data_IF_058896673676
#
_entry.id   IF_058896673676
#
_cell.length_a   1.000
_cell.length_b   1.000
_cell.length_c   1.000
_cell.angle_alpha   90.00
_cell.angle_beta   90.00
_cell.angle_gamma   90.00
#
_symmetry.space_group_name_H-M   'P 1'
#
loop_
_entity.id
_entity.type
_entity.pdbx_description
1 polymer ?
#
# COMPACT_ATOMS: atom_id res chain seq x y z
N UNK A 1 0.87 42.95 -23.06
CA UNK A 1 1.12 41.67 -23.10
C UNK A 1 -0.25 41.16 -22.40
N UNK A 2 -1.05 40.36 -23.17
CA UNK A 2 -2.05 39.28 -22.61
C UNK A 2 -1.56 38.70 -21.40
N UNK A 3 -1.99 39.05 -20.18
CA UNK A 3 -1.74 38.04 -18.94
C UNK A 3 -2.32 36.91 -19.25
N UNK A 4 -1.47 35.97 -18.85
CA UNK A 4 -1.89 34.57 -19.34
C UNK A 4 -3.38 33.97 -18.28
N UNK A 5 -4.06 33.16 -19.04
CA UNK A 5 -5.05 32.78 -18.60
C UNK A 5 -5.57 32.22 -17.32
N UNK A 6 -4.44 31.40 -16.80
CA UNK A 6 -4.75 30.79 -15.28
C UNK A 6 -4.34 32.15 -14.54
N UNK A 7 -3.19 33.15 -14.61
CA UNK A 7 -3.15 34.17 -13.69
C UNK A 7 -4.86 34.91 -13.72
N UNK A 8 -5.87 34.60 -13.87
CA UNK A 8 -6.55 35.65 -14.18
C UNK A 8 -7.67 34.56 -13.44
N UNK A 9 -7.66 33.50 -13.22
CA UNK A 9 -8.12 32.61 -12.41
C UNK A 9 -8.30 33.18 -10.51
N UNK A 10 -9.67 33.09 -10.47
CA UNK A 10 -9.61 33.64 -8.56
C UNK A 10 -8.50 32.61 -8.29
N UNK A 11 -8.10 33.01 -7.03
CA UNK A 11 -7.45 31.71 -6.12
C UNK A 11 -8.01 31.09 -5.70
N UNK A 12 -8.93 31.13 -5.06
CA UNK A 12 -10.29 29.65 -4.60
C UNK A 12 -9.90 29.04 -5.84
N UNK A 13 -10.47 28.88 -6.83
CA UNK A 13 -10.71 28.23 -8.34
C UNK A 13 -9.87 27.78 -8.59
N UNK A 14 -8.57 28.45 -8.51
CA UNK A 14 -7.13 28.00 -8.48
C UNK A 14 -6.70 26.44 -7.64
N UNK A 15 -6.74 26.99 -6.32
CA UNK A 15 -6.50 26.31 -5.13
C UNK A 15 -7.64 24.90 -5.10
N UNK A 16 -8.70 25.13 -4.88
CA UNK A 16 -9.60 24.59 -4.75
C UNK A 16 -10.74 23.47 -5.86
N UNK A 17 -10.59 24.11 -6.88
CA UNK A 17 -10.80 23.56 -8.03
C UNK A 17 -9.79 22.68 -9.14
N UNK A 18 -8.92 23.46 -9.67
CA UNK A 18 -7.95 23.04 -10.70
C UNK A 18 -6.67 22.56 -10.06
N UNK A 19 -5.84 22.84 -8.89
CA UNK A 19 -4.87 22.04 -7.98
C UNK A 19 -5.29 20.71 -7.84
N UNK A 20 -6.16 19.83 -7.41
CA UNK A 20 -6.79 18.65 -6.78
C UNK A 20 -6.56 17.62 -8.45
N UNK A 21 -6.54 18.35 -9.53
CA UNK A 21 -7.05 17.33 -10.44
C UNK A 21 -5.36 17.20 -11.34
N UNK A 22 -4.67 18.40 -11.11
CA UNK A 22 -2.97 18.36 -11.59
C UNK A 22 -2.12 17.24 -11.03
N UNK A 23 -1.17 16.41 -11.64
CA UNK A 23 -0.26 15.71 -11.34
C UNK A 23 0.71 16.52 -10.48
N UNK A 24 1.01 16.09 -9.53
CA UNK A 24 2.11 15.70 -8.26
C UNK A 24 3.72 17.04 -9.57
N UNK A 25 3.98 16.33 -10.63
CA UNK A 25 4.58 17.43 -11.46
C UNK A 25 4.61 18.54 -11.97
N UNK A 26 3.20 18.68 -11.92
CA UNK A 26 2.68 19.98 -12.49
C UNK A 26 1.99 21.07 -11.90
N UNK A 27 1.79 20.52 -10.43
CA UNK A 27 1.72 21.29 -9.26
C UNK A 27 3.15 21.81 -8.90
N UNK A 28 3.84 21.30 -8.91
CA UNK A 28 5.89 21.35 -8.35
C UNK A 28 5.67 22.65 -9.56
N UNK A 29 5.72 22.33 -10.75
CA UNK A 29 6.37 23.24 -12.12
C UNK A 29 4.83 24.75 -12.04
N UNK A 30 4.08 24.47 -11.58
CA UNK A 30 3.08 25.62 -11.45
C UNK A 30 3.53 26.38 -10.13
N UNK A 31 4.46 25.72 -8.86
CA UNK A 31 5.03 26.38 -8.07
C UNK A 31 6.15 27.70 -8.61
N UNK A 32 7.19 26.93 -9.59
CA UNK A 32 8.17 27.69 -10.20
C UNK A 32 7.94 28.32 -11.59
N UNK A 33 7.04 28.61 -11.93
CA UNK A 33 6.22 29.57 -13.32
C UNK A 33 6.38 31.31 -12.45
N UNK A 34 6.04 31.38 -11.75
CA UNK A 34 5.96 32.98 -11.72
C UNK A 34 5.71 33.10 -9.88
N UNK A 35 6.15 34.21 -9.40
CA UNK A 35 6.12 34.42 -8.20
C UNK A 35 4.47 35.20 -7.83
N UNK A 36 3.63 35.47 -8.51
CA UNK A 36 2.06 35.17 -7.99
C UNK A 36 1.68 33.46 -7.67
N UNK A 37 1.72 32.99 -8.71
CA UNK A 37 1.59 31.30 -8.53
C UNK A 37 2.11 30.61 -7.29
N UNK A 38 3.10 31.39 -7.31
CA UNK A 38 4.46 30.45 -6.18
C UNK A 38 3.52 31.46 -4.69
N UNK A 39 2.71 32.07 -4.58
CA UNK A 39 2.68 32.94 -3.70
C UNK A 39 0.89 31.73 -3.30
N UNK A 40 0.20 32.58 -4.41
CA UNK A 40 -1.24 31.69 -3.85
C UNK A 40 -1.33 30.45 -3.99
N UNK A 41 -0.18 29.45 -4.47
CA UNK A 41 -0.39 28.04 -4.24
C UNK A 41 0.24 27.27 -2.91
N UNK A 42 1.46 28.59 -2.32
CA UNK A 42 1.80 27.78 -0.92
C UNK A 42 1.15 28.53 0.44
N UNK A 43 -0.34 27.02 0.19
CA UNK A 43 -1.42 27.68 1.16
C UNK A 43 -1.44 25.73 1.68
N UNK A 44 -1.84 25.50 3.04
CA UNK A 44 -2.48 24.87 3.59
C UNK A 44 -2.79 23.82 2.69
N UNK A 45 -4.19 23.83 2.05
CA UNK A 45 -4.64 23.41 0.72
C UNK A 45 -4.02 22.57 -0.05
N UNK A 46 -3.20 23.26 -0.98
CA UNK A 46 -2.40 22.92 -2.14
C UNK A 46 -1.25 21.95 -1.26
N UNK A 47 -0.94 22.15 0.25
CA UNK A 47 0.45 20.85 0.53
C UNK A 47 -0.52 19.75 1.11
N UNK A 48 -2.04 19.96 1.37
CA UNK A 48 -2.31 18.94 1.85
C UNK A 48 -2.69 18.16 0.57
N UNK A 49 -2.63 18.33 -0.49
CA UNK A 49 -3.21 17.63 -1.99
C UNK A 49 -1.67 17.45 -2.42
N UNK A 50 -0.58 17.91 -2.19
CA UNK A 50 1.18 17.60 -2.39
C UNK A 50 1.29 16.17 -1.52
N UNK A 51 0.84 16.13 -0.36
CA UNK A 51 0.54 15.13 0.83
C UNK A 51 0.03 13.87 0.28
N UNK A 52 -1.17 13.95 -0.30
CA UNK A 52 -2.33 12.88 -0.42
C UNK A 52 -1.43 12.32 -2.19
N UNK A 53 -0.78 13.24 -2.71
CA UNK A 53 -0.13 12.32 -4.22
C UNK A 53 1.27 12.10 -4.05
N UNK A 54 1.46 12.47 -2.75
CA UNK A 54 2.82 11.57 -2.46
C UNK A 54 3.02 10.49 -1.57
N UNK A 55 2.19 10.42 -0.87
CA UNK A 55 2.43 9.61 0.27
C UNK A 55 1.49 8.63 0.95
N UNK A 56 0.34 8.36 0.03
CA UNK A 56 -0.56 7.57 0.25
C UNK A 56 -2.03 6.43 -0.75
N UNK A 57 -1.74 5.60 -0.48
CA UNK A 57 -2.94 4.91 -0.35
C UNK A 57 -3.76 6.14 0.00
N UNK A 58 -3.75 7.01 -0.82
CA UNK A 58 -4.42 8.71 0.32
C UNK A 58 -5.70 8.61 -0.71
N UNK A 59 -6.74 7.11 -0.71
CA UNK A 59 -7.99 7.56 -0.34
C UNK A 59 -8.83 7.38 0.67
N UNK A 60 -8.07 7.07 1.77
CA UNK A 60 -8.40 7.16 3.12
C UNK A 60 -8.71 8.96 3.60
N UNK A 61 -10.38 8.91 3.48
CA UNK A 61 -11.15 9.84 4.05
C UNK A 61 -10.29 10.27 5.72
N UNK A 62 -9.40 9.49 6.48
CA UNK A 62 -9.19 9.26 7.71
C UNK A 62 -8.37 10.65 7.90
N UNK A 63 -7.83 11.56 6.98
CA UNK A 63 -7.01 12.19 7.05
C UNK A 63 -7.64 13.68 7.18
N UNK A 64 -8.13 14.41 7.95
CA UNK A 64 -9.37 15.57 7.80
C UNK A 64 -8.68 16.55 7.79
N UNK A 65 -9.19 17.69 6.44
CA UNK A 65 -8.60 18.64 6.62
C UNK A 65 -7.91 19.52 7.78
N UNK A 66 -8.80 19.37 8.68
CA UNK A 66 -8.35 20.14 9.82
C UNK A 66 -6.93 19.88 10.34
N UNK A 67 -6.51 18.75 10.09
CA UNK A 67 -5.16 17.83 10.68
C UNK A 67 -4.21 19.16 9.64
N UNK A 68 -4.58 19.01 8.62
CA UNK A 68 -3.49 19.71 7.35
C UNK A 68 -3.80 21.67 7.35
N UNK A 69 -4.82 21.77 7.66
CA UNK A 69 -4.55 23.56 8.20
C UNK A 69 -3.77 23.64 9.49
N UNK A 70 -3.30 22.50 10.24
CA UNK A 70 -2.88 23.19 11.67
C UNK A 70 -1.55 22.67 11.11
N UNK A 71 -1.20 22.02 10.33
CA UNK A 71 0.64 21.32 10.01
C UNK A 71 0.62 21.55 8.73
N UNK A 72 0.13 21.81 7.68
CA UNK A 72 0.51 22.45 6.46
C UNK A 72 1.73 21.42 5.76
N UNK A 73 3.05 22.66 5.30
CA UNK A 73 3.69 21.93 4.49
C UNK A 73 5.18 21.63 5.94
N UNK A 74 4.79 21.22 7.52
CA UNK A 74 5.68 20.75 8.03
C UNK A 74 5.58 19.60 8.62
N UNK A 75 4.08 19.05 7.89
CA UNK A 75 3.83 17.80 8.06
C UNK A 75 4.53 17.03 6.72
N UNK A 76 4.64 16.88 5.52
CA UNK A 76 5.02 17.09 4.08
C UNK A 76 6.71 16.71 4.40
N UNK A 77 6.89 17.97 5.12
CA UNK A 77 8.55 17.97 5.62
C UNK A 77 8.77 17.04 6.19
N UNK A 78 8.33 16.83 7.38
CA UNK A 78 8.16 15.75 8.20
C UNK A 78 8.15 13.97 7.96
N UNK A 79 7.42 14.02 7.26
CA UNK A 79 7.27 12.74 6.45
C UNK A 79 8.23 12.78 5.14
N UNK A 80 8.96 13.43 4.41
CA UNK A 80 9.57 13.18 3.35
C UNK A 80 10.97 12.43 3.81
N UNK A 81 11.10 13.35 5.09
CA UNK A 81 12.86 12.97 6.16
C UNK A 81 12.44 11.97 6.92
N UNK A 82 11.63 10.89 6.59
CA UNK A 82 11.42 9.51 7.56
C UNK A 82 12.30 8.21 7.01
N UNK A 83 12.59 8.26 8.07
CA UNK A 83 13.62 6.98 8.00
C UNK A 83 12.69 5.33 7.87
N UNK A 84 13.49 4.48 7.21
CA UNK A 84 13.00 3.51 6.66
C UNK A 84 13.96 2.18 7.80
N UNK A 85 13.22 1.52 8.47
CA UNK A 85 13.65 0.46 9.44
C UNK A 85 13.08 -0.55 9.40
N UNK A 86 13.61 -1.88 9.24
CA UNK A 86 13.45 -2.91 9.19
C UNK A 86 13.98 -4.20 10.11
N UNK A 87 13.07 -5.29 10.63
CA UNK A 87 13.34 -5.67 11.54
C UNK A 87 13.02 -7.25 11.33
N UNK A 88 12.92 -8.30 12.52
CA UNK A 88 12.47 -10.05 12.36
C UNK A 88 12.95 -10.76 11.38
N UNK A 89 12.53 -12.16 10.82
CA UNK A 89 13.47 -13.02 10.24
C UNK A 89 14.13 -11.86 9.09
N UNK A 90 15.31 -12.14 8.94
CA UNK A 90 15.89 -12.33 7.41
C UNK A 90 16.59 -13.87 6.42
N UNK A 91 15.22 -14.37 6.73
CA UNK A 91 14.94 -15.91 5.53
C UNK A 91 14.75 -15.12 4.50
N UNK A 92 15.57 -15.42 3.30
CA UNK A 92 15.52 -15.23 1.80
C UNK A 92 16.01 -13.59 1.76
N UNK A 93 16.74 -13.18 2.66
CA UNK A 93 17.30 -11.89 2.90
C UNK A 93 16.56 -10.76 2.76
N UNK A 94 15.31 -11.38 3.37
CA UNK A 94 13.68 -10.14 3.38
C UNK A 94 14.82 -8.53 3.47
N UNK A 95 15.00 -8.54 4.75
CA UNK A 95 15.83 -7.36 5.30
C UNK A 95 16.95 -6.53 4.88
N UNK A 96 17.21 -7.03 3.63
CA UNK A 96 18.12 -6.37 2.90
C UNK A 96 19.09 -5.88 3.21
N UNK A 97 19.89 -6.53 4.49
CA UNK A 97 20.71 -6.12 5.35
C UNK A 97 22.10 -6.17 4.89
N UNK A 98 22.84 -5.52 5.02
CA UNK A 98 24.39 -5.43 4.69
C UNK A 98 25.54 -6.68 5.34
N UNK A 99 26.34 -7.00 5.18
CA UNK A 99 27.14 -8.05 5.80
C UNK A 99 27.88 -7.36 7.32
N UNK A 100 27.59 -6.47 7.05
CA UNK A 100 28.53 -5.42 8.34
C UNK A 100 27.22 -5.43 9.16
N UNK A 101 26.33 -5.29 9.10
CA UNK A 101 24.93 -4.79 9.39
C UNK A 101 24.69 -6.26 10.24
N UNK A 102 24.88 -7.31 9.10
CA UNK A 102 24.49 -8.79 9.70
C UNK A 102 25.47 -9.02 10.83
N UNK A 103 26.58 -8.66 11.22
CA UNK A 103 27.10 -9.23 11.96
C UNK A 103 27.51 -8.20 13.19
N UNK A 104 27.02 -7.18 12.96
CA UNK A 104 26.54 -6.04 14.25
C UNK A 104 25.36 -6.38 14.93
N UNK A 105 24.25 -6.86 14.43
CA UNK A 105 23.03 -6.81 14.71
C UNK A 105 22.89 -7.16 15.96
N UNK A 106 21.70 -7.47 16.81
CA UNK A 106 21.33 -8.40 17.93
C UNK A 106 19.94 -9.40 17.19
N UNK A 107 20.09 -10.48 17.81
CA UNK A 107 19.33 -11.30 17.11
C UNK A 107 18.78 -12.56 18.48
N UNK A 108 17.89 -13.34 18.22
CA UNK A 108 17.40 -14.10 18.79
C UNK A 108 17.46 -15.41 17.91
N UNK A 109 17.25 -17.08 18.60
CA UNK A 109 16.93 -17.95 17.53
C UNK A 109 15.46 -18.15 17.99
N UNK A 110 14.47 -18.44 17.13
CA UNK A 110 13.00 -19.11 16.79
C UNK A 110 13.16 -19.67 16.29
N UNK A 111 12.87 -21.03 16.03
CA UNK A 111 12.59 -22.36 15.10
C UNK A 111 13.71 -22.63 14.27
N UNK A 112 14.88 -22.09 15.18
CA UNK A 112 16.18 -22.17 14.02
C UNK A 112 16.55 -21.07 12.76
N UNK A 113 15.34 -20.57 13.45
CA UNK A 113 15.74 -18.79 12.23
C UNK A 113 16.43 -18.00 13.20
N UNK A 114 16.93 -17.18 12.76
CA UNK A 114 17.85 -16.07 13.41
C UNK A 114 16.71 -14.68 12.94
N UNK A 115 16.01 -14.31 14.37
CA UNK A 115 15.20 -13.23 14.14
C UNK A 115 15.81 -11.85 15.24
N UNK A 116 16.35 -10.56 14.06
CA UNK A 116 16.81 -9.97 14.52
C UNK A 116 15.66 -8.75 15.25
N UNK A 117 16.14 -8.80 16.46
CA UNK A 117 15.13 -7.63 16.63
C UNK A 117 15.92 -5.81 17.38
N UNK A 118 16.78 -6.24 16.66
CA UNK A 118 17.47 -4.38 16.47
C UNK A 118 17.00 -4.12 14.98
N UNK A 119 16.36 -3.02 14.71
CA UNK A 119 16.24 -2.22 13.16
C UNK A 119 17.61 -2.33 12.33
N UNK A 120 17.30 -2.29 11.03
CA UNK A 120 18.35 -1.68 10.18
C UNK A 120 17.73 -0.68 9.65
N UNK A 121 18.23 0.37 9.37
CA UNK A 121 18.31 1.46 8.38
C UNK A 121 19.04 1.47 7.27
N UNK A 122 17.31 1.79 6.29
CA UNK A 122 17.37 1.59 5.12
C UNK A 122 18.32 3.30 4.53
N UNK A 123 19.28 3.69 3.97
CA UNK A 123 19.29 4.73 2.89
C UNK A 123 18.48 4.91 1.38
N UNK A 124 17.59 6.19 1.33
CA UNK A 124 17.37 6.47 0.05
C UNK A 124 17.58 7.76 -0.03
N UNK A 125 17.71 8.30 -1.51
CA UNK A 125 18.18 9.61 -2.09
C UNK A 125 16.92 10.62 -2.39
N UNK A 126 15.60 9.99 -2.48
CA UNK A 126 14.44 10.62 -2.67
C UNK A 126 13.87 10.87 -1.32
N UNK A 127 14.26 9.46 -0.16
CA UNK A 127 12.95 9.57 0.34
C UNK A 127 11.88 8.79 -0.03
N UNK A 128 10.97 8.17 1.20
CA UNK A 128 10.03 6.81 1.36
C UNK A 128 8.54 7.60 1.13
N UNK A 129 7.75 7.28 0.14
CA UNK A 129 6.48 7.41 -0.01
C UNK A 129 5.75 6.04 1.24
N UNK A 130 5.55 5.20 0.88
CA UNK A 130 5.48 3.95 1.21
C UNK A 130 6.57 2.68 1.25
N UNK A 131 5.63 1.76 2.17
CA UNK A 131 6.35 0.22 2.33
C UNK A 131 4.99 -0.91 1.90
N UNK A 132 5.06 -1.53 2.02
CA UNK A 132 4.58 -2.99 1.85
C UNK A 132 5.36 -4.45 2.27
N UNK A 133 4.94 -4.84 3.19
CA UNK A 133 5.31 -6.15 3.40
C UNK A 133 5.26 -7.31 2.85
N UNK A 134 5.90 -8.25 2.19
CA UNK A 134 5.45 -9.43 1.43
C UNK A 134 6.13 -10.58 2.27
N UNK A 135 5.67 -11.82 2.04
CA UNK A 135 5.99 -12.91 2.48
C UNK A 135 7.41 -13.50 2.69
N UNK A 136 8.52 -12.99 1.56
CA UNK A 136 10.05 -12.95 1.31
C UNK A 136 10.33 -11.77 1.03
N UNK A 137 9.69 -10.58 0.84
CA UNK A 137 10.19 -9.28 0.81
C UNK A 137 9.65 -8.40 1.38
N UNK A 138 10.34 -7.03 0.54
CA UNK A 138 9.51 -5.56 1.33
C UNK A 138 9.48 -4.99 -0.34
N UNK A 139 8.42 -4.10 -0.74
CA UNK A 139 8.39 -3.53 -1.63
C UNK A 139 8.32 -1.90 -0.88
N UNK A 140 9.17 -1.17 -1.56
CA UNK A 140 9.62 0.06 -1.28
C UNK A 140 9.10 1.04 -2.24
N UNK A 141 8.40 2.25 -2.01
CA UNK A 141 7.80 3.21 -3.11
C UNK A 141 8.83 4.74 -2.38
N UNK A 142 9.19 4.78 -3.12
CA UNK A 142 9.98 5.90 -3.15
C UNK A 142 8.46 7.21 -3.43
N UNK A 143 9.30 8.74 -2.75
CA UNK A 143 8.92 10.00 -3.19
C UNK A 143 8.34 10.11 -4.73
N UNK A 144 9.50 9.94 -5.23
CA UNK A 144 9.68 10.48 -7.04
C UNK A 144 9.01 9.28 -7.65
N UNK A 145 8.24 8.28 -6.90
CA UNK A 145 7.65 6.74 -7.79
C UNK A 145 8.22 6.04 -7.99
N UNK A 146 9.63 5.72 -7.29
CA UNK A 146 10.46 4.79 -7.53
C UNK A 146 10.35 3.33 -7.30
N UNK A 147 9.56 2.26 -7.61
CA UNK A 147 9.42 1.11 -7.24
C UNK A 147 10.95 0.35 -6.60
N UNK A 148 10.92 -0.28 -5.24
CA UNK A 148 12.65 -0.76 -5.20
C UNK A 148 11.84 -2.17 -4.57
N UNK A 149 12.64 -3.24 -4.12
CA UNK A 149 12.55 -3.84 -3.08
C UNK A 149 13.44 -4.64 -2.58
N UNK A 150 13.59 -6.05 -1.61
CA UNK A 150 14.33 -5.99 -0.52
C UNK A 150 13.91 -7.90 -1.04
N UNK A 151 14.92 -8.99 -0.20
CA UNK A 151 15.09 -10.27 -0.40
C UNK A 151 15.60 -10.55 -1.67
N UNK A 152 16.57 -11.87 -1.87
CA UNK A 152 16.86 -12.01 -3.33
C UNK A 152 16.13 -12.90 -3.96
N UNK A 153 14.75 -13.21 -2.75
CA UNK A 153 13.83 -14.49 -3.41
C UNK A 153 12.84 -13.79 -3.00
N UNK A 154 12.07 -12.89 -3.80
CA UNK A 154 10.72 -12.42 -3.35
C UNK A 154 9.41 -12.99 -3.25
N UNK A 155 9.70 -14.58 -4.02
CA UNK A 155 8.41 -14.99 -3.78
C UNK A 155 8.57 -16.37 -3.55
N UNK A 156 9.68 -16.52 -2.60
CA UNK A 156 9.86 -18.00 -1.44
C UNK A 156 10.49 -19.03 -2.42
N UNK A 157 10.82 -19.00 -3.47
CA UNK A 157 11.21 -20.05 -4.78
C UNK A 157 12.73 -19.58 -4.99
N UNK A 158 13.64 -20.78 -4.64
CA UNK A 158 14.91 -20.62 -4.95
C UNK A 158 14.97 -20.59 -6.44
N UNK A 159 16.15 -19.52 -6.69
CA UNK A 159 16.77 -19.54 -7.97
C UNK A 159 16.69 -18.19 -8.87
N UNK A 160 16.15 -17.85 -9.06
CA UNK A 160 15.80 -16.81 -9.56
C UNK A 160 15.80 -15.58 -9.27
N UNK A 161 15.73 -14.58 -10.78
CA UNK A 161 16.11 -12.45 -10.73
C UNK A 161 15.05 -11.59 -10.08
N UNK A 162 15.69 -10.74 -9.72
CA UNK A 162 14.77 -9.40 -9.33
C UNK A 162 13.44 -9.41 -9.97
N UNK A 163 12.59 -9.05 -9.40
CA UNK A 163 10.84 -8.95 -9.96
C UNK A 163 11.25 -7.21 -10.88
N UNK A 164 11.97 -7.73 -12.05
CA UNK A 164 12.02 -6.48 -13.47
C UNK A 164 10.95 -6.02 -14.27
N UNK A 165 10.74 -5.26 -15.02
CA UNK A 165 9.70 -5.32 -15.92
C UNK A 165 10.24 -6.31 -16.92
N UNK A 166 8.93 -6.95 -18.62
CA UNK A 166 9.31 -7.70 -19.28
C UNK A 166 10.32 -6.74 -20.16
N UNK A 167 11.03 -7.70 -20.71
CA UNK A 167 12.49 -6.89 -21.88
C UNK A 167 13.46 -5.91 -21.28
N UNK A 168 13.60 -6.01 -19.62
CA UNK A 168 14.49 -5.09 -19.45
C UNK A 168 15.77 -5.94 -18.85
N UNK A 169 16.78 -6.36 -19.57
CA UNK A 169 17.63 -6.97 -19.13
C UNK A 169 18.57 -5.89 -17.09
N UNK A 170 18.20 -6.49 -16.91
CA UNK A 170 17.92 -6.49 -15.23
C UNK A 170 19.84 -6.71 -15.15
N UNK A 171 20.89 -5.45 -15.41
CA UNK A 171 22.07 -5.49 -15.39
C UNK A 171 22.64 -6.65 -14.52
N UNK A 172 23.29 -7.82 -14.73
CA UNK A 172 23.84 -8.55 -13.63
C UNK A 172 23.76 -8.26 -12.45
N UNK A 173 22.74 -8.02 -11.95
CA UNK A 173 23.22 -8.68 -10.33
C UNK A 173 23.56 -10.09 -10.29
N UNK A 174 24.62 -10.12 -9.35
CA UNK A 174 25.23 -11.30 -8.98
C UNK A 174 24.79 -11.49 -7.76
N UNK A 175 23.31 -11.98 -8.11
CA UNK A 175 22.60 -12.71 -6.89
C UNK A 175 23.50 -13.83 -6.26
N UNK A 176 24.37 -13.46 -5.40
CA UNK A 176 25.39 -13.94 -4.29
C UNK A 176 24.82 -15.48 -3.99
N UNK A 177 25.27 -16.73 -4.65
CA UNK A 177 24.54 -17.78 -4.15
C UNK A 177 24.98 -18.02 -2.43
N UNK A 178 24.24 -18.74 -1.75
CA UNK A 178 24.05 -18.38 -0.45
C UNK A 178 25.31 -19.38 0.01
N UNK A 179 26.30 -19.61 -0.29
CA UNK A 179 27.53 -20.32 0.51
C UNK A 179 28.08 -19.44 1.41
N UNK A 180 28.06 -18.03 1.02
CA UNK A 180 28.81 -17.07 2.23
C UNK A 180 27.50 -15.70 2.57
N UNK A 181 27.79 -15.11 3.60
CA UNK A 181 26.95 -14.19 3.71
C UNK A 181 27.46 -12.97 2.96
N UNK A 182 27.58 -12.77 2.14
CA UNK A 182 28.08 -11.44 1.07
C UNK A 182 27.25 -10.81 0.36
N UNK A 183 26.67 -9.67 0.71
CA UNK A 183 26.03 -8.85 0.44
C UNK A 183 24.93 -8.90 -0.78
N UNK A 184 23.75 -8.16 -0.39
CA UNK A 184 23.84 -6.92 -1.08
C UNK A 184 22.27 -6.55 -0.66
N UNK A 185 22.02 -5.15 0.28
CA UNK A 185 20.78 -4.46 -0.05
C UNK A 185 20.49 -4.70 -1.69
N UNK A 186 19.78 -5.40 -2.38
CA UNK A 186 18.96 -5.31 -3.34
C UNK A 186 18.15 -4.23 -3.81
N UNK A 187 18.63 -2.94 -3.44
CA UNK A 187 18.25 -2.06 -3.82
C UNK A 187 18.00 -1.32 -5.56
N UNK A 188 17.48 -2.38 -6.41
CA UNK A 188 17.62 -2.01 -7.89
C UNK A 188 16.75 -1.22 -8.36
N UNK A 189 17.28 0.12 -8.32
CA UNK A 189 16.80 1.40 -8.84
C UNK A 189 16.40 1.12 -10.40
N UNK A 190 15.39 0.50 -10.71
CA UNK A 190 14.98 0.46 -11.84
C UNK A 190 14.73 2.43 -12.59
N UNK A 191 15.95 2.33 -13.42
CA UNK A 191 16.02 3.51 -14.15
C UNK A 191 14.23 4.03 -15.05
N UNK A 192 13.93 3.15 -15.45
CA UNK A 192 12.95 2.59 -16.78
C UNK A 192 11.58 2.66 -16.27
N UNK A 193 11.29 2.51 -15.10
CA UNK A 193 10.06 2.27 -14.50
C UNK A 193 8.88 3.34 -14.92
N UNK A 194 7.85 3.24 -15.04
CA UNK A 194 6.63 3.99 -14.74
C UNK A 194 6.41 4.37 -13.49
N UNK A 195 5.95 5.62 -13.34
CA UNK A 195 6.15 6.15 -11.79
C UNK A 195 5.04 5.71 -10.86
N UNK A 196 5.48 4.68 -10.00
CA UNK A 196 4.56 4.21 -9.09
C UNK A 196 4.23 5.20 -7.88
N UNK A 197 2.27 5.18 -7.74
CA UNK A 197 1.44 5.43 -6.59
C UNK A 197 1.13 4.93 -5.32
N UNK A 198 1.06 3.53 -6.04
CA UNK A 198 0.49 2.65 -4.35
C UNK A 198 1.34 1.06 -5.11
N UNK A 199 1.59 0.30 -3.58
CA UNK A 199 2.44 -0.97 -4.06
C UNK A 199 1.30 -1.51 -2.75
N UNK A 200 1.32 -2.90 -2.87
CA UNK A 200 0.54 -3.65 -1.95
C UNK A 200 1.17 -5.26 -2.77
N UNK A 201 1.25 -5.74 -1.07
CA UNK A 201 1.94 -7.39 -1.22
C UNK A 201 1.28 -8.34 -0.20
N UNK A 202 1.34 -9.20 -0.99
CA UNK A 202 0.82 -10.64 -0.27
C UNK A 202 1.85 -11.58 -0.39
N UNK A 203 1.51 -12.70 -0.12
CA UNK A 203 2.58 -13.54 0.30
C UNK A 203 3.93 -13.53 -0.43
N UNK A 204 3.46 -13.58 -1.99
CA UNK A 204 4.66 -14.27 -2.93
C UNK A 204 4.36 -13.36 -4.04
N UNK A 205 3.32 -12.59 -3.53
CA UNK A 205 2.97 -11.43 -4.97
C UNK A 205 2.87 -10.33 -4.79
N UNK A 206 3.15 -9.47 -5.64
CA UNK A 206 2.35 -7.59 -4.66
C UNK A 206 1.86 -7.09 -6.21
N UNK A 207 0.96 -6.19 -6.13
CA UNK A 207 0.93 -5.39 -7.42
C UNK A 207 1.34 -3.59 -6.87
N UNK A 208 1.23 -3.36 -8.31
CA UNK A 208 1.45 -1.52 -7.95
C UNK A 208 0.50 -1.11 -9.06
N UNK A 209 0.14 0.68 -8.64
CA UNK A 209 -0.31 1.37 -9.55
C UNK A 209 0.69 2.23 -9.63
N UNK A 210 0.40 3.11 -11.38
CA UNK A 210 1.59 3.78 -11.80
C UNK A 210 0.56 5.19 -12.29
N UNK A 211 1.27 6.64 -11.96
CA UNK A 211 0.83 7.95 -12.43
C UNK A 211 -0.75 7.74 -13.39
N UNK A 212 -0.77 6.62 -14.00
CA UNK A 212 -1.58 6.78 -15.44
C UNK A 212 -2.43 5.73 -15.21
N UNK A 213 -2.78 5.42 -13.83
CA UNK A 213 -3.71 4.45 -13.46
C UNK A 213 -3.99 2.96 -14.11
N UNK A 214 -2.55 2.76 -14.43
CA UNK A 214 -2.37 1.34 -15.05
C UNK A 214 -2.10 0.58 -13.77
N UNK A 215 -2.81 -0.73 -14.18
CA UNK A 215 -2.39 -2.21 -12.61
C UNK A 215 -1.04 -2.58 -13.33
N UNK A 216 -0.21 -3.04 -12.30
CA UNK A 216 0.90 -4.13 -12.65
C UNK A 216 0.89 -5.11 -11.27
N UNK A 217 1.68 -6.22 -11.70
CA UNK A 217 1.45 -7.44 -11.24
C UNK A 217 2.57 -8.23 -11.03
N UNK A 218 2.76 -9.21 -9.82
CA UNK A 218 4.50 -10.02 -9.89
C UNK A 218 3.89 -10.75 -8.97
N UNK A 219 3.62 -12.02 -9.60
CA UNK A 219 3.78 -13.27 -8.65
C UNK A 219 4.16 -14.47 -9.71
N UNK A 220 4.01 -15.67 -8.88
CA UNK A 220 4.58 -17.06 -9.46
C UNK A 220 3.52 -17.96 -10.30
N UNK A 221 2.64 -17.56 -10.86
CA UNK A 221 1.69 -17.62 -12.26
C UNK A 221 2.33 -17.77 -13.56
N UNK A 222 3.53 -18.73 -13.67
CA UNK A 222 4.22 -19.13 -14.59
C UNK A 222 5.17 -18.38 -15.37
N UNK A 223 6.29 -18.78 -15.74
CA UNK A 223 7.41 -18.28 -16.51
C UNK A 223 8.28 -17.06 -16.53
N UNK A 224 6.97 -16.36 -15.84
CA UNK A 224 8.22 -14.72 -16.01
C UNK A 224 8.68 -14.35 -14.38
N UNK A 225 9.06 -13.79 -14.08
CA UNK A 225 9.68 -12.53 -13.37
C UNK A 225 9.72 -11.68 -13.19
N UNK A 226 8.20 -11.24 -13.54
CA UNK A 226 8.73 -9.98 -13.89
C UNK A 226 7.18 -9.20 -14.23
N UNK A 227 7.24 -7.73 -13.76
CA UNK A 227 5.90 -6.90 -13.55
C UNK A 227 5.25 -6.71 -14.89
N UNK A 228 4.24 -6.75 -15.35
CA UNK A 228 3.49 -7.22 -16.24
C UNK A 228 1.96 -6.30 -15.88
N UNK A 229 1.66 -5.69 -17.11
CA UNK A 229 0.52 -4.48 -17.09
C UNK A 229 -0.42 -5.53 -16.99
N UNK A 230 -1.58 -5.01 -16.12
CA UNK A 230 -3.02 -6.44 -15.99
C UNK A 230 -4.18 -5.99 -16.14
N UNK A 231 -4.96 -6.29 -16.98
CA UNK A 231 -6.29 -5.74 -17.18
C UNK A 231 -7.24 -6.46 -16.47
N UNK A 232 -8.17 -6.01 -16.45
CA UNK A 232 -9.41 -6.52 -15.57
C UNK A 232 -10.20 -7.21 -16.09
N UNK A 233 -10.70 -8.55 -16.10
CA UNK A 233 -12.01 -8.68 -16.49
C UNK A 233 -13.23 -9.76 -16.29
N UNK A 234 -14.07 -9.20 -16.07
CA UNK A 234 -15.35 -10.02 -15.59
C UNK A 234 -15.29 -11.33 -15.58
N UNK A 235 -15.33 -12.29 -14.96
CA UNK A 235 -15.08 -13.80 -15.13
C UNK A 235 -16.60 -14.93 -15.67
N UNK A 236 -17.25 -13.70 -15.30
CA UNK A 236 -18.80 -14.44 -15.93
C UNK A 236 -18.83 -14.14 -17.06
N UNK A 237 -18.59 -13.08 -17.48
CA UNK A 237 -19.62 -12.51 -18.99
C UNK A 237 -18.34 -12.02 -19.80
N UNK A 238 -16.73 -12.38 -19.49
CA UNK A 238 -15.87 -12.18 -20.46
C UNK A 238 -15.52 -11.14 -21.28
N UNK A 239 -15.98 -9.89 -20.15
CA UNK A 239 -16.02 -8.44 -20.79
C UNK A 239 -14.75 -7.20 -19.44
N UNK A 240 -14.18 -7.02 -20.78
CA UNK A 240 -12.81 -5.83 -19.77
C UNK A 240 -13.44 -4.76 -18.91
N UNK A 241 -13.35 -4.76 -17.74
CA UNK A 241 -13.73 -3.56 -16.51
C UNK A 241 -12.61 -3.02 -16.83
N UNK A 242 -12.95 -1.61 -17.23
CA UNK A 242 -12.68 -0.28 -17.23
C UNK A 242 -13.34 0.35 -16.38
N UNK A 243 -12.06 1.93 -15.66
CA UNK A 243 -12.76 2.61 -14.61
C UNK A 243 -11.34 2.83 -14.28
N UNK A 244 -11.44 4.14 -13.25
CA UNK A 244 -10.28 4.60 -12.41
C UNK A 244 -10.15 3.75 -11.34
N UNK A 245 -9.27 3.25 -11.46
CA UNK A 245 -8.71 2.54 -10.24
C UNK A 245 -8.22 3.15 -8.61
N UNK A 246 -8.94 2.78 -7.56
CA UNK A 246 -9.14 3.75 -6.68
C UNK A 246 -8.00 3.45 -5.31
N UNK A 247 -8.42 2.09 -4.85
CA UNK A 247 -7.40 1.45 -3.72
C UNK A 247 -6.78 -0.01 -4.69
N UNK A 248 -5.51 -0.50 -4.17
CA UNK A 248 -5.13 -1.42 -4.78
C UNK A 248 -5.26 -2.47 -3.11
N UNK A 249 -5.31 -3.66 -3.36
CA UNK A 249 -5.18 -4.63 -2.02
C UNK A 249 -4.59 -6.18 -2.55
N UNK A 250 -3.18 -6.09 -1.93
CA UNK A 250 -3.05 -7.44 -2.07
C UNK A 250 -2.93 -8.66 -0.50
N UNK A 251 -4.04 -9.47 -0.42
CA UNK A 251 -4.08 -10.26 0.71
C UNK A 251 -2.91 -11.12 0.27
N UNK A 252 -2.84 -12.43 1.70
CA UNK A 252 -2.00 -13.49 1.60
C UNK A 252 -1.90 -14.20 0.16
N UNK A 253 -3.29 -15.04 -0.20
CA UNK A 253 -3.49 -15.59 -1.61
C UNK A 253 -4.22 -14.61 -2.47
N UNK A 254 -5.14 -13.69 -2.43
CA UNK A 254 -5.80 -12.97 -2.96
C UNK A 254 -5.42 -11.45 -3.45
N UNK A 255 -5.85 -11.15 -4.49
CA UNK A 255 -5.86 -9.54 -5.06
C UNK A 255 -7.09 -8.81 -5.02
N UNK A 256 -7.04 -7.47 -5.10
CA UNK A 256 -7.84 -7.28 -5.53
C UNK A 256 -7.75 -5.59 -5.67
N UNK A 257 -8.66 -4.87 -6.21
CA UNK A 257 -8.91 -3.56 -6.18
C UNK A 257 -10.52 -2.84 -6.33
N UNK A 258 -10.33 -1.74 -5.74
CA UNK A 258 -11.48 -0.82 -5.85
C UNK A 258 -11.70 -0.07 -7.37
N UNK A 259 -12.46 -0.17 -7.77
CA UNK A 259 -12.55 0.48 -9.46
C UNK A 259 -14.10 1.40 -9.15
N UNK A 260 -13.60 2.49 -9.64
CA UNK A 260 -14.50 3.46 -9.32
C UNK A 260 -16.36 3.24 -10.05
N UNK A 261 -17.18 3.60 -9.75
CA UNK A 261 -18.62 3.12 -10.07
C UNK A 261 -18.87 1.67 -10.69
N UNK A 262 -17.86 0.58 -10.07
CA UNK A 262 -17.93 -0.81 -10.09
C UNK A 262 -17.88 -1.77 -8.84
N UNK A 263 -16.91 -0.73 -8.14
CA UNK A 263 -17.03 -1.35 -6.80
C UNK A 263 -15.26 -2.51 -6.40
N UNK A 264 -15.36 -3.30 -5.72
CA UNK A 264 -14.47 -4.28 -5.71
C UNK A 264 -14.51 -5.21 -6.32
N UNK A 265 -13.49 -5.68 -6.82
CA UNK A 265 -12.90 -6.23 -7.37
C UNK A 265 -12.01 -7.74 -7.09
N UNK A 266 -11.82 -9.06 -7.24
CA UNK A 266 -11.64 -10.01 -6.52
C UNK A 266 -10.69 -10.66 -7.53
N UNK A 267 -9.53 -11.12 -7.67
CA UNK A 267 -9.20 -12.52 -7.68
C UNK A 267 -7.99 -13.27 -7.46
N UNK A 268 -7.47 -14.50 -7.89
CA UNK A 268 -6.32 -15.48 -7.21
C UNK A 268 -5.92 -15.76 -8.05
N UNK A 269 -5.57 -15.12 -9.29
CA UNK A 269 -4.83 -15.76 -10.37
C UNK A 269 -4.69 -14.77 -11.93
N UNK A 270 -3.62 -14.54 -12.55
CA UNK A 270 -4.31 -14.17 -13.70
C UNK A 270 -3.83 -15.36 -15.16
N UNK A 271 -3.92 -14.61 -16.40
CA UNK A 271 -3.52 -15.77 -17.46
C UNK A 271 -2.65 -14.63 -18.27
N UNK A 272 -1.63 -15.05 -19.04
CA UNK A 272 -0.93 -14.60 -19.76
C UNK A 272 -0.69 -15.41 -20.84
N UNK A 273 -1.04 -14.58 -21.95
CA UNK A 273 -0.92 -14.36 -23.12
C UNK A 273 -0.01 -13.64 -24.02
N UNK A 274 0.85 -14.13 -25.38
CA UNK A 274 1.62 -13.50 -25.84
C UNK A 274 1.67 -11.67 -25.48
N UNK A 275 0.83 -11.26 -25.73
CA UNK A 275 0.41 -9.86 -25.88
C UNK A 275 -0.05 -9.22 -24.73
N UNK A 276 -1.08 -10.02 -24.12
CA UNK A 276 -2.12 -9.60 -22.61
C UNK A 276 -2.06 -10.47 -21.50
N UNK A 277 -1.92 -9.79 -20.51
CA UNK A 277 -1.96 -10.57 -19.36
C UNK A 277 -3.71 -9.71 -18.76
N UNK A 278 -4.20 -10.60 -17.78
CA UNK A 278 -5.93 -10.81 -17.56
C UNK A 278 -5.98 -11.74 -16.31
N UNK A 279 -6.56 -10.26 -15.63
CA UNK A 279 -6.73 -10.94 -14.64
C UNK A 279 -8.43 -10.95 -14.37
N UNK A 280 -9.60 -12.56 -14.34
CA UNK A 280 -10.49 -12.66 -14.39
C UNK A 280 -10.75 -12.63 -12.97
N UNK A 281 -11.96 -11.94 -12.66
CA UNK A 281 -12.12 -11.37 -11.53
C UNK A 281 -14.15 -11.20 -10.99
N UNK A 282 -14.19 -11.71 -10.03
CA UNK A 282 -15.12 -11.83 -9.36
C UNK A 282 -15.58 -10.35 -8.39
N UNK A 283 -16.50 -9.39 -9.17
CA UNK A 283 -16.86 -7.91 -8.50
C UNK A 283 -17.81 -8.42 -7.47
N UNK A 284 -17.29 -7.98 -6.03
CA UNK A 284 -18.44 -8.14 -5.28
C UNK A 284 -19.17 -6.98 -4.98
N UNK A 285 -20.32 -7.47 -4.94
CA UNK A 285 -21.97 -6.89 -4.97
C UNK A 285 -21.99 -5.60 -3.75
N UNK A 286 -22.32 -4.54 -3.96
CA UNK A 286 -22.94 -3.53 -2.94
C UNK A 286 -21.44 -2.85 -2.33
N UNK A 287 -19.72 -2.92 -3.38
CA UNK A 287 -19.08 -2.45 -2.70
C UNK A 287 -18.72 -1.23 -3.66
N UNK A 288 -19.31 -0.44 -4.42
CA UNK A 288 -18.73 1.17 -4.65
C UNK A 288 -18.08 1.67 -3.93
N UNK A 289 -17.34 2.73 -3.89
CA UNK A 289 -16.44 3.17 -3.38
C UNK A 289 -17.55 4.55 -2.03
N UNK A 290 -19.04 4.31 -2.45
CA UNK A 290 -20.39 4.97 -2.07
C UNK A 290 -20.64 4.49 -0.74
N UNK A 291 -19.94 3.44 -0.78
CA UNK A 291 -20.77 2.06 0.22
C UNK A 291 -19.77 1.63 1.17
N UNK A 292 -18.23 1.56 0.40
CA UNK A 292 -17.29 0.75 1.27
C UNK A 292 -16.69 2.40 1.75
N UNK A 293 -16.43 2.41 3.38
CA UNK A 293 -15.38 3.19 3.17
C UNK A 293 -13.54 2.85 3.40
N UNK A 294 -13.71 1.57 3.55
CA UNK A 294 -12.02 1.08 4.09
C UNK A 294 -12.59 -0.58 3.99
N UNK A 295 -11.55 -1.31 3.58
CA UNK A 295 -11.67 -2.72 3.11
C UNK A 295 -9.84 -3.42 3.50
N UNK A 296 -9.78 -4.39 3.26
CA UNK A 296 -9.00 -5.55 3.88
C UNK A 296 -9.12 -6.84 3.05
N UNK A 297 -7.55 -7.19 2.23
CA UNK A 297 -7.84 -8.82 2.29
C UNK A 297 -7.10 -9.73 2.90
N UNK A 298 -7.78 -10.43 3.54
CA UNK A 298 -7.17 -11.88 4.47
C UNK A 298 -6.48 -12.96 3.48
N UNK A 299 -6.20 -13.85 3.44
CA UNK A 299 -5.49 -15.26 3.02
C UNK A 299 -6.73 -15.71 1.89
N UNK A 300 -8.11 -15.98 2.81
CA UNK A 300 -9.36 -15.89 1.65
C UNK A 300 -10.71 -15.69 1.77
N UNK A 301 -10.82 -14.36 2.89
CA UNK A 301 -11.60 -13.30 2.65
C UNK A 301 -11.25 -12.05 2.32
N UNK A 302 -12.37 -11.35 2.57
CA UNK A 302 -12.43 -9.66 2.64
C UNK A 302 -12.74 -9.27 3.91
N UNK A 303 -12.63 -8.22 4.69
CA UNK A 303 -13.01 -7.46 5.29
C UNK A 303 -13.47 -6.26 5.16
N UNK A 304 -14.63 -5.39 5.33
CA UNK A 304 -15.22 -4.32 5.24
C UNK A 304 -15.72 -3.13 6.00
N UNK A 305 -15.12 -2.12 6.21
CA UNK A 305 -15.68 -1.14 6.60
C UNK A 305 -16.98 -0.73 5.27
N UNK A 306 -18.04 -0.42 5.86
CA UNK A 306 -19.58 0.31 5.21
C UNK A 306 -19.34 1.66 5.63
N UNK A 307 -19.80 2.20 4.87
CA UNK A 307 -20.13 3.61 5.31
C UNK A 307 -21.83 3.98 6.19
N UNK A 308 -21.89 3.00 6.47
CA UNK A 308 -23.27 2.64 7.52
C UNK A 308 -22.13 2.19 8.78
N UNK A 309 -21.01 2.10 8.96
CA UNK A 309 -20.21 2.00 9.87
C UNK A 309 -19.82 0.69 10.61
N UNK A 310 -20.37 -0.24 10.04
CA UNK A 310 -20.33 -1.74 10.07
C UNK A 310 -18.92 -2.34 9.00
N UNK A 311 -18.26 -3.27 10.41
CA UNK A 311 -17.69 -4.19 10.22
C UNK A 311 -17.96 -5.68 9.92
N UNK A 312 -18.15 -6.27 8.26
CA UNK A 312 -18.62 -7.02 7.63
C UNK A 312 -17.98 -7.57 6.80
N UNK A 313 -18.60 -9.07 6.30
CA UNK A 313 -17.75 -9.85 5.24
C UNK A 313 -18.92 -9.24 3.55
N UNK A 314 -18.29 -9.68 2.81
CA UNK A 314 -19.17 -9.93 1.48
C UNK A 314 -20.30 -10.99 1.44
N UNK A 315 -21.46 -10.58 1.07
CA UNK A 315 -21.87 -9.31 0.61
C UNK A 315 -22.34 -8.95 1.54
N UNK A 316 -22.90 -9.10 2.82
CA UNK A 316 -23.41 -8.34 4.14
C UNK A 316 -23.41 -9.11 5.50
N UNK A 317 -22.22 -9.83 5.86
CA UNK A 317 -22.45 -10.99 6.99
C UNK A 317 -21.47 -9.79 7.68
N UNK A 318 -22.55 -9.40 8.60
CA UNK A 318 -22.12 -7.52 9.86
C UNK A 318 -21.61 -8.92 10.88
N UNK A 319 -20.11 -8.25 11.80
CA UNK A 319 -19.37 -8.57 12.56
C UNK A 319 -20.06 -8.40 13.88
N UNK A 320 -20.92 -9.03 14.85
CA UNK A 320 -21.81 -8.63 15.82
C UNK A 320 -21.00 -8.33 16.61
N UNK A 321 -19.67 -9.29 17.77
CA UNK A 321 -19.49 -9.29 18.05
C UNK A 321 -18.61 -7.80 18.78
N UNK A 322 -18.18 -7.39 17.00
CA UNK A 322 -17.31 -6.13 17.32
C UNK A 322 -18.31 -4.89 16.87
N UNK A 323 -19.46 -5.03 16.65
CA UNK A 323 -20.55 -3.89 16.63
C UNK A 323 -21.26 -4.21 17.99
N UNK A 324 -20.91 -5.57 18.71
CA UNK A 324 -21.82 -4.68 20.05
C UNK A 324 -20.64 -4.42 20.97
N UNK A 325 -19.95 -4.93 20.76
CA UNK A 325 -18.83 -3.77 21.63
C UNK A 325 -18.90 -2.24 21.34
N UNK A 326 -18.65 -1.75 20.34
CA UNK A 326 -18.23 -0.44 20.05
C UNK A 326 -19.78 0.26 20.33
N UNK A 327 -20.59 -0.81 20.47
CA UNK A 327 -21.50 0.47 21.31
C UNK A 327 -22.15 -0.03 22.63
N UNK A 328 -21.07 -0.59 23.11
CA UNK A 328 -21.12 -0.55 24.29
C UNK A 328 -20.04 0.26 24.77
N UNK A 329 -18.75 0.67 24.33
CA UNK A 329 -17.66 1.34 25.07
C UNK A 329 -18.07 2.75 24.57
N UNK A 330 -18.93 3.25 23.73
CA UNK A 330 -19.15 4.65 23.90
C UNK A 330 -18.45 5.48 22.71
N UNK A 331 -18.04 4.22 21.52
CA UNK A 331 -17.40 4.69 20.35
C UNK A 331 -18.48 5.01 19.07
N UNK A 332 -18.68 5.62 18.36
CA UNK A 332 -19.54 5.66 17.39
C UNK A 332 -19.14 4.60 16.11
N UNK A 333 -18.14 4.38 15.86
CA UNK A 333 -17.30 3.80 14.53
C UNK A 333 -16.15 3.36 14.50
N UNK A 334 -15.82 2.10 13.60
CA UNK A 334 -15.02 2.26 13.16
C UNK A 334 -13.87 2.87 12.11
N UNK A 335 -12.79 3.32 11.93
CA UNK A 335 -12.30 4.15 11.14
C UNK A 335 -11.49 3.68 9.93
N UNK A 336 -10.88 2.57 10.55
CA UNK A 336 -9.13 2.04 10.15
C UNK A 336 -9.61 0.39 10.22
N UNK A 337 -8.93 -0.02 8.93
CA UNK A 337 -9.36 -1.82 8.87
C UNK A 337 -7.61 -1.72 8.51
N UNK A 338 -6.71 -3.17 8.80
CA UNK A 338 -5.83 -3.53 8.57
C UNK A 338 -5.64 -5.05 8.80
N UNK A 339 -4.94 -6.46 8.47
CA UNK A 339 -5.11 -7.35 7.93
C UNK A 339 -4.04 -8.07 7.25
N UNK A 340 -3.93 -9.35 7.53
CA UNK A 340 -2.68 -9.99 6.80
C UNK A 340 -3.34 -11.61 7.54
N UNK A 341 -3.11 -12.67 6.42
CA UNK A 341 -3.48 -13.90 6.54
C UNK A 341 -4.91 -14.50 7.19
N UNK A 342 -5.23 -14.46 8.67
CA UNK A 342 -6.11 -14.57 9.32
C UNK A 342 -6.47 -13.67 10.13
N UNK A 343 -5.73 -12.97 10.26
CA UNK A 343 -6.07 -11.31 11.03
C UNK A 343 -6.15 -10.31 10.68
N UNK A 344 -7.29 -9.60 11.23
CA UNK A 344 -7.37 -8.32 10.90
C UNK A 344 -7.53 -7.36 12.28
N UNK A 345 -7.31 -6.07 12.22
CA UNK A 345 -7.24 -5.47 13.01
C UNK A 345 -8.02 -4.30 12.53
N UNK A 346 -9.13 -3.92 14.05
CA UNK A 346 -9.61 -2.82 13.31
C UNK A 346 -9.60 -1.60 14.55
N UNK A 347 -9.50 0.32 14.17
CA UNK A 347 -9.20 0.87 15.08
C UNK A 347 -10.62 1.84 15.00
N UNK A 348 -11.00 2.12 16.25
CA UNK A 348 -12.20 3.08 16.59
C UNK A 348 -11.91 4.22 16.64
N UNK A 349 -12.80 5.12 15.90
CA UNK A 349 -12.72 6.37 16.42
C UNK A 349 -12.91 7.12 18.26
N UNK A 350 -13.06 6.37 18.90
CA UNK A 350 -12.40 6.69 20.03
C UNK A 350 -11.14 5.86 20.62
N UNK A 351 -10.42 5.54 19.27
CA UNK A 351 -9.12 4.61 19.96
C UNK A 351 -8.96 3.83 20.74
N UNK A 352 -9.95 2.84 20.66
CA UNK A 352 -9.77 0.95 20.99
C UNK A 352 -9.23 0.71 19.48
N UNK A 353 -8.55 -0.20 20.15
CA UNK A 353 -7.78 -1.68 18.85
C UNK A 353 -8.15 -2.79 19.23
N UNK A 354 -9.27 -3.32 18.21
CA UNK A 354 -9.54 -4.53 18.27
C UNK A 354 -8.91 -5.73 17.19
N UNK A 355 -8.74 -7.02 17.69
CA UNK A 355 -8.11 -8.09 16.72
C UNK A 355 -8.94 -8.94 16.58
N UNK A 356 -9.23 -8.89 15.00
CA UNK A 356 -10.36 -10.19 14.88
C UNK A 356 -9.31 -11.34 13.90
N UNK A 357 -9.79 -12.53 14.50
CA UNK A 357 -9.04 -13.45 14.01
C UNK A 357 -10.14 -14.93 12.91
N UNK A 358 -10.11 -14.85 11.48
CA UNK A 358 -10.83 -16.08 10.93
C UNK A 358 -10.18 -17.31 11.72
N UNK A 359 -11.29 -17.70 12.25
CA UNK A 359 -10.89 -19.18 12.41
C UNK A 359 -11.27 -19.98 11.04
N UNK A 360 -11.16 -21.14 11.18
CA UNK A 360 -11.51 -22.51 9.84
C UNK A 360 -12.95 -22.64 10.04
N UNK A 361 -13.88 -22.23 11.18
CA UNK A 361 -15.11 -22.51 10.97
C UNK A 361 -15.95 -21.10 11.69
N UNK A 362 -15.42 -19.76 11.91
CA UNK A 362 -15.79 -18.79 12.06
C UNK A 362 -14.90 -17.35 13.17
N UNK A 363 -15.29 -16.41 13.04
CA UNK A 363 -14.45 -15.49 13.56
C UNK A 363 -14.75 -15.46 15.17
N UNK A 364 -13.71 -15.88 16.00
CA UNK A 364 -13.14 -15.59 17.17
C UNK A 364 -13.97 -14.51 17.79
N UNK A 365 -13.97 -13.81 19.20
CA UNK A 365 -14.39 -12.93 20.13
C UNK A 365 -13.05 -12.17 19.81
N UNK A 366 -13.49 -10.86 19.04
CA UNK A 366 -12.69 -9.81 18.90
C UNK A 366 -11.35 -9.88 20.17
N UNK A 367 -10.10 -9.91 20.09
CA UNK A 367 -9.10 -9.57 21.30
C UNK A 367 -9.08 -7.69 21.39
N UNK A 368 -9.69 -7.46 22.80
CA UNK A 368 -9.60 -6.30 22.72
C UNK A 368 -8.31 -5.80 23.52
N UNK A 369 -7.17 -5.12 22.78
CA UNK A 369 -6.26 -4.71 23.01
C UNK A 369 -5.84 -3.19 23.82
N UNK A 370 -6.29 -3.74 25.40
CA UNK A 370 -6.40 -2.95 26.61
C UNK A 370 -5.54 -1.91 26.67
N UNK A 371 -4.07 -2.68 26.20
CA UNK A 371 -2.84 -1.89 26.44
C UNK A 371 -3.00 -0.51 25.46
N UNK A 372 -2.78 -0.95 24.94
CA UNK A 372 -3.26 0.71 23.54
C UNK A 372 -4.47 1.41 23.31
N UNK A 373 -5.46 1.09 24.36
CA UNK A 373 -6.75 2.11 24.66
C UNK A 373 -6.04 3.38 25.14
N UNK A 374 -6.61 4.52 23.97
CA UNK A 374 -6.06 5.94 24.45
C UNK A 374 -4.57 6.57 24.40
N UNK A 375 -4.32 5.49 23.51
CA UNK A 375 -2.64 5.92 22.94
C UNK A 375 -2.95 6.63 21.67
N UNK A 376 -3.99 6.86 21.29
CA UNK A 376 -3.31 7.87 19.60
C UNK A 376 -2.82 7.05 18.52
N UNK A 377 -3.17 5.31 18.64
CA UNK A 377 -3.27 4.88 17.78
C UNK A 377 -3.90 5.00 16.53
N UNK A 378 -2.46 5.25 15.32
CA UNK A 378 -2.81 6.10 14.02
C UNK A 378 -2.88 4.27 13.25
N UNK A 379 -2.36 3.34 13.38
CA UNK A 379 -2.23 2.21 12.42
C UNK A 379 -1.65 1.21 13.40
N UNK A 380 -2.10 -0.17 12.85
CA UNK A 380 -1.77 -1.34 13.29
C UNK A 380 -1.47 -1.85 11.95
N UNK A 381 -0.09 -2.85 11.95
CA UNK A 381 -0.04 -4.09 11.04
C UNK A 381 -0.38 -5.20 11.17
N UNK A 382 -0.30 -6.14 10.40
CA UNK A 382 -0.69 -7.50 11.37
C UNK A 382 0.11 -8.32 10.01
N UNK A 383 0.71 -9.06 10.79
CA UNK A 383 1.29 -10.32 9.97
C UNK A 383 0.68 -11.71 10.05
N UNK A 384 1.31 -12.53 9.74
CA UNK A 384 0.64 -14.28 9.36
C UNK A 384 0.04 -14.44 11.52
N UNK A 385 1.30 -14.00 11.97
CA UNK A 385 1.89 -14.51 13.47
C UNK A 385 1.67 -13.43 14.45
N UNK A 386 1.66 -12.32 14.10
CA UNK A 386 1.79 -11.45 14.98
C UNK A 386 1.24 -9.87 14.16
N UNK A 387 1.06 -8.45 15.16
CA UNK A 387 0.63 -7.56 15.06
C UNK A 387 0.56 -6.55 15.76
#
# INVERSE_FOLDING_TARGET
MEQSLILRLPEDILVFHVVKYLELKDIKNLFLTCKQLSRSLNCPTVWHVIYMKTFAEAQDENYSFEMFYKWGPAMYKQRKHSVLKLFGSNSFGRLGCTRETYNNSKYEIVNGQRRYYGTFQMTSQSGYADISAGGFSFEILGIDGTLSFTGYDWHGRLGRIAPGLKGERIGTIQAARPRNPINTVQALYWKTLPRFTAVSSGRAHFLALDSDNNLWTWDDGHVLLYGEHLTLWDGIIDKEIKGKILKIRAGWNLNSCMVAGVGIVVWSYRTVNNSLTKAYVRILPRTNENYIFDYVLLESAVIMIDRHENVHLPPTVVLDQFMSYIKTNGSSRFIRLSGCYETFAVISEGDDVLIGKRGRMQFKLPLIMASLKQKSIITVAAGDYHF
#
